data_IF_213520198865
#
_entry.id   IF_213520198865
#
_cell.length_a   1.000
_cell.length_b   1.000
_cell.length_c   1.000
_cell.angle_alpha   90.00
_cell.angle_beta   90.00
_cell.angle_gamma   90.00
#
_symmetry.space_group_name_H-M   'P 1'
#
loop_
_entity.id
_entity.type
_entity.pdbx_description
1 polymer ?
#
# COMPACT_ATOMS: atom_id res chain seq x y z
N UNK A 1 16.84 -15.00 -34.62
CA UNK A 1 16.26 -13.87 -34.46
C UNK A 1 14.94 -14.67 -33.43
N UNK A 2 15.12 -13.59 -32.20
CA UNK A 2 14.01 -13.47 -31.05
C UNK A 2 12.78 -13.21 -31.49
N UNK A 3 12.10 -14.47 -31.77
CA UNK A 3 10.54 -14.13 -31.95
C UNK A 3 9.92 -13.80 -30.70
N UNK A 4 9.29 -12.50 -30.54
CA UNK A 4 8.31 -11.85 -29.59
C UNK A 4 7.40 -12.72 -29.34
N UNK A 5 7.59 -13.87 -28.79
CA UNK A 5 6.41 -14.78 -28.16
C UNK A 5 5.43 -13.65 -27.17
N UNK A 6 4.36 -13.35 -27.14
CA UNK A 6 3.39 -12.59 -26.33
C UNK A 6 3.29 -13.55 -24.98
N UNK A 7 3.94 -12.56 -23.91
CA UNK A 7 3.80 -13.55 -22.49
C UNK A 7 2.16 -12.75 -21.71
N UNK A 8 1.89 -13.78 -21.27
CA UNK A 8 0.44 -13.56 -20.73
C UNK A 8 1.18 -13.53 -19.07
N UNK A 9 1.50 -12.29 -18.70
CA UNK A 9 2.14 -12.43 -17.02
C UNK A 9 0.03 -12.03 -16.61
N UNK A 10 0.13 -13.04 -15.49
CA UNK A 10 -0.97 -13.48 -15.23
C UNK A 10 -0.13 -12.43 -13.37
N UNK A 11 -0.82 -11.48 -13.04
CA UNK A 11 -0.55 -10.76 -12.36
C UNK A 11 -1.57 -11.10 -11.41
N UNK A 12 -1.39 -11.29 -9.99
CA UNK A 12 -2.23 -12.35 -8.73
C UNK A 12 -2.89 -10.62 -8.47
N UNK A 13 -4.54 -11.91 -7.86
CA UNK A 13 -5.66 -10.74 -7.77
C UNK A 13 -5.77 -9.59 -6.51
N UNK A 14 -4.71 -9.53 -5.79
CA UNK A 14 -4.53 -7.86 -5.08
C UNK A 14 -2.75 -7.74 -4.93
N UNK A 15 -2.85 -6.99 -6.27
CA UNK A 15 -1.35 -6.00 -5.97
C UNK A 15 -1.01 -5.56 -4.84
N UNK A 16 -2.04 -5.25 -4.09
CA UNK A 16 -2.01 -4.37 -2.53
C UNK A 16 -2.86 -3.88 -2.51
N UNK A 17 -2.98 -3.11 -1.20
CA UNK A 17 -4.61 -2.49 -0.44
C UNK A 17 -4.51 -1.12 -1.12
N UNK A 18 -5.95 -0.84 -1.84
CA UNK A 18 -6.03 0.64 -2.27
C UNK A 18 -6.06 2.05 -1.35
N UNK A 19 -6.01 2.27 -1.41
CA UNK A 19 -5.76 3.75 -0.44
C UNK A 19 -7.53 4.09 0.24
N UNK A 20 -8.54 3.56 -0.19
CA UNK A 20 -9.87 3.54 -0.27
C UNK A 20 -10.24 2.31 1.12
N UNK A 21 -9.30 1.11 0.45
CA UNK A 21 -9.43 0.14 1.84
C UNK A 21 -8.54 0.57 3.00
N UNK A 22 -7.73 0.83 2.69
CA UNK A 22 -7.01 1.68 3.99
C UNK A 22 -7.59 2.76 4.93
N UNK A 23 -8.25 3.61 4.28
CA UNK A 23 -9.05 4.61 4.74
C UNK A 23 -10.34 4.00 5.36
N UNK A 24 -11.15 2.89 5.12
CA UNK A 24 -11.99 2.55 5.32
C UNK A 24 -11.52 1.55 6.80
N UNK A 25 -10.29 0.84 7.00
CA UNK A 25 -9.98 -0.27 7.67
C UNK A 25 -9.10 1.18 9.21
N UNK A 26 -8.75 1.64 8.58
CA UNK A 26 -7.78 2.88 9.48
C UNK A 26 -8.72 3.90 10.05
N UNK A 27 -10.01 4.41 9.75
CA UNK A 27 -10.89 5.31 9.66
C UNK A 27 -10.10 6.84 9.16
N UNK A 28 -9.22 6.72 8.17
CA UNK A 28 -8.81 7.99 7.96
C UNK A 28 -8.75 8.64 6.13
N UNK A 29 -8.67 9.60 5.75
CA UNK A 29 -9.32 9.96 4.63
C UNK A 29 -7.86 9.72 3.63
N UNK A 30 -7.98 9.42 2.53
CA UNK A 30 -6.97 9.81 1.19
C UNK A 30 -6.50 10.23 1.12
N UNK A 31 -6.69 11.78 1.59
CA UNK A 31 -6.01 12.60 1.27
C UNK A 31 -4.11 12.66 2.57
N UNK A 32 -4.76 11.90 3.72
CA UNK A 32 -4.14 11.66 5.03
C UNK A 32 -3.33 10.42 4.46
N UNK A 33 -3.65 9.65 3.69
CA UNK A 33 -2.56 8.48 4.01
C UNK A 33 -1.43 8.68 2.55
N UNK A 34 -2.48 9.78 1.27
CA UNK A 34 -1.21 10.42 0.66
C UNK A 34 -0.44 11.49 1.27
N UNK A 35 -0.72 11.83 1.86
CA UNK A 35 0.42 12.96 2.34
C UNK A 35 1.63 12.02 3.36
N UNK A 36 0.95 10.91 4.22
CA UNK A 36 1.65 9.59 4.89
C UNK A 36 2.83 9.01 3.66
N UNK A 37 2.49 8.79 2.49
CA UNK A 37 3.09 8.22 1.58
C UNK A 37 4.26 9.16 0.89
N UNK A 38 3.46 10.30 0.64
CA UNK A 38 4.75 11.12 0.26
C UNK A 38 5.94 11.71 1.23
N UNK A 39 6.22 11.55 2.36
CA UNK A 39 6.57 12.09 3.51
C UNK A 39 8.04 11.43 2.99
N UNK A 40 9.46 11.58 3.59
CA UNK A 40 10.62 11.02 3.46
C UNK A 40 10.52 9.89 4.23
N UNK A 41 11.10 8.75 3.86
CA UNK A 41 11.43 7.27 4.16
C UNK A 41 11.55 7.58 5.56
N UNK A 42 12.46 8.29 6.51
CA UNK A 42 12.88 8.42 7.20
C UNK A 42 11.97 8.64 8.52
N UNK A 43 10.66 9.55 8.10
CA UNK A 43 9.70 9.94 9.22
C UNK A 43 8.77 8.64 9.51
N UNK A 44 8.81 8.97 10.79
CA UNK A 44 7.65 7.49 11.69
C UNK A 44 6.16 7.43 10.63
N UNK A 45 5.65 8.55 10.18
CA UNK A 45 4.37 8.49 9.42
C UNK A 45 4.34 7.89 8.39
N UNK A 46 5.79 7.77 7.58
CA UNK A 46 6.07 7.21 6.36
C UNK A 46 5.67 5.99 5.93
N UNK A 47 4.54 5.90 4.90
CA UNK A 47 4.01 4.47 4.41
C UNK A 47 4.05 4.16 3.50
N UNK A 48 5.11 3.06 3.09
CA UNK A 48 5.52 2.83 1.73
C UNK A 48 4.80 2.13 1.05
N UNK A 49 4.53 2.73 -0.23
CA UNK A 49 3.83 2.47 -1.56
C UNK A 49 4.13 2.34 -2.83
N UNK A 50 3.85 2.02 -3.88
CA UNK A 50 3.70 1.68 -4.90
C UNK A 50 3.20 2.13 -5.98
N UNK A 51 3.26 2.90 -6.96
CA UNK A 51 2.77 3.38 -8.04
C UNK A 51 2.21 2.59 -8.83
N UNK A 52 0.97 2.52 -9.35
CA UNK A 52 0.27 1.34 -10.17
C UNK A 52 -0.43 2.26 -11.52
N UNK A 53 -0.68 3.14 -11.44
CA UNK A 53 -0.98 4.27 -12.04
C UNK A 53 -0.70 6.27 -12.35
N UNK A 54 -0.79 7.22 -13.17
CA UNK A 54 -0.66 8.43 -12.59
C UNK A 54 -1.27 8.95 -11.35
N UNK A 55 -2.33 8.27 -10.72
CA UNK A 55 -2.90 8.64 -9.52
C UNK A 55 -3.41 7.28 -8.47
N UNK A 56 -2.71 6.32 -8.86
CA UNK A 56 -3.08 5.20 -8.06
C UNK A 56 -1.96 4.64 -7.28
N UNK A 57 -1.85 4.29 -6.55
CA UNK A 57 -1.31 4.17 -5.45
C UNK A 57 -1.47 2.81 -4.42
N UNK A 58 -0.83 1.54 -4.12
CA UNK A 58 -1.40 0.65 -3.74
C UNK A 58 -0.22 0.52 -2.74
N UNK A 59 -0.68 -0.15 -1.61
CA UNK A 59 0.30 -0.83 -0.36
C UNK A 59 0.21 -2.06 -0.15
N UNK A 60 1.17 -2.64 0.09
CA UNK A 60 1.17 -4.14 0.31
C UNK A 60 0.82 -4.11 2.01
N UNK A 61 0.63 -5.25 2.12
CA UNK A 61 -0.15 -5.48 3.27
C UNK A 61 0.88 -5.42 4.45
N UNK A 62 2.14 -6.18 4.05
CA UNK A 62 3.38 -5.85 5.51
C UNK A 62 3.63 -4.64 5.50
N UNK A 63 3.73 -3.76 4.53
CA UNK A 63 4.04 -2.30 4.65
C UNK A 63 2.82 -1.24 5.84
N UNK A 64 1.95 -1.68 5.27
CA UNK A 64 0.41 -1.37 6.21
C UNK A 64 0.88 -1.86 7.35
N UNK A 65 1.08 -3.07 7.45
CA UNK A 65 1.31 -3.62 8.65
C UNK A 65 2.76 -3.18 10.03
N UNK A 66 3.80 -2.99 9.20
CA UNK A 66 5.01 -2.10 10.26
C UNK A 66 4.17 -0.55 10.17
N UNK A 67 3.52 0.01 9.02
CA UNK A 67 3.26 1.54 9.62
C UNK A 67 1.97 1.39 10.82
N UNK A 68 1.33 0.39 10.85
CA UNK A 68 0.07 0.06 11.76
C UNK A 68 1.02 -0.25 13.41
N UNK A 69 1.90 -0.62 13.77
CA UNK A 69 2.79 -1.37 14.42
C UNK A 69 3.30 0.02 15.01
N UNK A 70 4.44 0.75 14.32
CA UNK A 70 5.01 2.03 14.16
C UNK A 70 4.08 3.02 14.72
N UNK A 71 2.66 2.99 15.03
CA UNK A 71 1.75 4.48 14.82
C UNK A 71 0.72 4.40 15.71
N UNK A 72 0.36 3.16 15.95
CA UNK A 72 -1.24 3.04 16.92
C UNK A 72 -0.15 1.77 17.61
N UNK A 73 -0.81 2.37 19.06
CA UNK A 73 -0.71 1.48 20.11
C UNK A 73 -1.44 0.71 20.89
N UNK A 74 -1.58 -0.88 20.75
CA UNK A 74 -2.17 -1.42 20.99
C UNK A 74 -2.98 -1.92 19.56
N UNK A 75 -2.57 -2.03 18.47
CA UNK A 75 -3.64 -2.40 17.39
C UNK A 75 -3.47 -4.06 17.25
N UNK A 76 -4.63 -4.84 17.52
CA UNK A 76 -4.63 -6.20 17.27
C UNK A 76 -4.87 -6.45 15.60
N UNK A 77 -4.02 -7.04 15.31
CA UNK A 77 -3.67 -7.54 13.61
C UNK A 77 -4.20 -8.75 13.51
N UNK A 78 -5.75 -9.13 13.20
CA UNK A 78 -5.63 -10.49 12.80
C UNK A 78 -5.95 -10.94 11.61
N UNK A 79 -5.59 -11.96 11.15
CA UNK A 79 -5.08 -12.75 10.06
C UNK A 79 -6.42 -13.58 9.56
N UNK A 80 -7.16 -12.69 8.48
CA UNK A 80 -8.28 -13.97 7.98
C UNK A 80 -8.10 -14.63 6.74
#
# INVERSE_FOLDING_TARGET
MLTQEKRTIKVPQRLGLTLRQIGEELQITNQTILANIKRDPSHRLYLKAFKVAPKEYRVYWEDLVDFINRNYVGAEIKFT
#
